data_IF_662503599506
#
_entry.id   IF_662503599506
#
_cell.length_a   1.000
_cell.length_b   1.000
_cell.length_c   1.000
_cell.angle_alpha   90.00
_cell.angle_beta   90.00
_cell.angle_gamma   90.00
#
_symmetry.space_group_name_H-M   'P 1'
#
loop_
_entity.id
_entity.type
_entity.pdbx_description
1 polymer ?
#
# COMPACT_ATOMS: atom_id res chain seq x y z
N UNK A 1 -25.66 0.15 4.19
CA UNK A 1 -26.38 0.35 3.06
C UNK A 1 -27.41 1.76 3.06
N UNK A 2 -27.91 1.35 4.59
CA UNK A 2 -29.03 1.88 5.10
C UNK A 2 -29.24 3.54 5.25
N UNK A 3 -27.99 3.56 6.45
CA UNK A 3 -27.66 4.68 6.57
C UNK A 3 -27.01 5.73 5.36
N UNK A 4 -26.16 4.85 4.73
CA UNK A 4 -26.10 5.90 3.72
C UNK A 4 -27.38 6.35 2.69
N UNK A 5 -28.02 6.01 2.47
CA UNK A 5 -29.35 6.22 1.49
C UNK A 5 -30.33 7.33 2.69
N UNK A 6 -29.92 7.35 3.86
CA UNK A 6 -30.48 8.21 4.65
C UNK A 6 -30.15 9.87 4.57
N UNK A 7 -28.65 9.10 4.47
CA UNK A 7 -27.49 10.83 4.56
C UNK A 7 -27.97 11.21 3.38
N UNK A 8 -27.95 10.64 2.28
CA UNK A 8 -28.20 11.33 0.75
C UNK A 8 -29.69 11.82 0.79
N UNK A 9 -30.17 11.38 1.25
CA UNK A 9 -32.11 11.76 1.03
C UNK A 9 -32.23 13.08 1.67
N UNK A 10 -31.37 13.23 3.40
CA UNK A 10 -31.03 14.18 3.54
C UNK A 10 -30.86 15.07 3.56
N UNK A 11 -29.08 15.19 2.62
CA UNK A 11 -28.24 16.16 2.45
C UNK A 11 -29.14 16.63 0.93
N UNK A 12 -29.51 15.69 0.08
CA UNK A 12 -30.49 15.81 -1.34
C UNK A 12 -31.58 17.15 -0.65
N UNK A 13 -32.00 17.05 0.31
CA UNK A 13 -33.22 17.62 0.77
C UNK A 13 -32.97 19.05 0.48
N UNK A 14 -31.91 19.00 1.96
CA UNK A 14 -30.87 19.99 2.37
C UNK A 14 -30.43 21.36 1.04
N UNK A 15 -29.71 20.48 0.04
CA UNK A 15 -29.54 21.09 -0.91
C UNK A 15 -30.50 21.91 -1.93
N UNK A 16 -31.53 21.40 -1.72
CA UNK A 16 -32.99 21.61 -2.25
C UNK A 16 -33.50 22.93 -2.12
N UNK A 17 -33.42 23.27 -0.32
CA UNK A 17 -33.99 24.08 0.62
C UNK A 17 -33.19 24.94 0.25
N UNK A 18 -31.86 25.13 0.34
CA UNK A 18 -31.07 26.11 0.25
C UNK A 18 -30.66 26.49 -1.18
N UNK A 19 -30.64 25.82 -2.16
CA UNK A 19 -30.96 26.50 -3.55
C UNK A 19 -32.58 27.10 -3.62
N UNK A 20 -33.24 26.90 -3.36
CA UNK A 20 -35.25 27.57 -3.03
C UNK A 20 -34.87 28.67 -2.73
N UNK A 21 -33.88 29.17 -1.80
CA UNK A 21 -33.41 30.32 -0.79
C UNK A 21 -32.59 31.26 -1.75
N UNK A 22 -32.55 30.60 -2.65
CA UNK A 22 -31.30 31.56 -4.02
C UNK A 22 -29.90 31.73 -3.85
N UNK A 23 -29.74 30.54 -2.83
CA UNK A 23 -28.40 30.21 -2.41
C UNK A 23 -27.57 29.30 -3.51
N UNK A 24 -26.23 30.36 -4.05
CA UNK A 24 -25.26 29.39 -4.52
C UNK A 24 -24.35 29.02 -4.15
N UNK A 25 -23.89 27.43 -4.56
CA UNK A 25 -22.80 26.96 -3.60
C UNK A 25 -22.79 25.63 -4.65
N UNK A 26 -21.12 25.06 -4.39
CA UNK A 26 -21.04 23.18 -4.96
C UNK A 26 -21.29 22.79 -3.80
N UNK A 27 -22.45 22.26 -4.00
CA UNK A 27 -22.73 20.82 -3.24
C UNK A 27 -21.59 19.66 -3.61
N UNK A 28 -20.84 18.92 -2.40
CA UNK A 28 -20.50 17.79 -2.58
C UNK A 28 -20.67 16.78 -1.16
N UNK A 29 -20.88 15.63 -1.63
CA UNK A 29 -21.43 14.53 0.18
C UNK A 29 -20.21 13.99 -0.92
N UNK A 30 -20.02 12.56 -1.48
CA UNK A 30 -19.36 11.75 -1.88
C UNK A 30 -17.79 11.74 -1.45
N UNK A 31 -17.26 10.62 -1.18
CA UNK A 31 -15.54 10.17 -1.32
C UNK A 31 -15.78 9.34 -2.32
N UNK A 32 -14.18 8.68 -2.52
CA UNK A 32 -14.06 7.46 -3.12
C UNK A 32 -15.15 6.47 -3.21
N UNK A 33 -15.16 6.01 -1.72
CA UNK A 33 -16.36 4.70 -1.85
C UNK A 33 -17.75 5.14 -2.13
N UNK A 34 -18.29 6.59 -1.70
CA UNK A 34 -19.51 7.37 -2.22
C UNK A 34 -19.82 7.30 -3.60
N UNK A 35 -18.62 7.88 -4.14
CA UNK A 35 -18.32 8.23 -5.57
C UNK A 35 -18.77 6.76 -6.68
N UNK A 36 -17.60 5.86 -6.37
CA UNK A 36 -18.45 4.49 -6.89
C UNK A 36 -19.52 3.87 -6.79
N UNK A 37 -20.13 3.50 -5.69
CA UNK A 37 -21.13 3.04 -5.07
C UNK A 37 -22.57 3.57 -4.91
N UNK A 38 -22.90 4.72 -5.17
CA UNK A 38 -23.44 5.55 -4.71
C UNK A 38 -24.06 6.73 -6.18
N UNK A 39 -23.77 6.57 -7.18
CA UNK A 39 -23.85 8.14 -8.18
C UNK A 39 -24.82 9.04 -8.17
N UNK A 40 -25.87 8.94 -6.94
CA UNK A 40 -26.81 9.65 -6.72
C UNK A 40 -26.21 10.59 -5.34
N UNK A 41 -24.65 10.77 -4.95
CA UNK A 41 -24.46 10.98 -3.80
C UNK A 41 -23.16 12.15 -4.47
N UNK A 42 -23.49 12.11 -6.04
CA UNK A 42 -22.00 13.07 -6.43
C UNK A 42 -22.28 13.79 -6.23
N UNK A 43 -23.42 14.57 -6.77
CA UNK A 43 -24.14 15.95 -6.37
C UNK A 43 -23.34 16.92 -8.05
N UNK A 44 -22.87 18.26 -7.45
CA UNK A 44 -22.13 19.07 -8.45
C UNK A 44 -20.08 18.53 -8.11
N UNK A 45 -19.96 17.87 -7.19
CA UNK A 45 -18.64 17.63 -7.43
C UNK A 45 -18.50 16.26 -6.45
N UNK A 46 -17.11 15.81 -6.51
CA UNK A 46 -16.80 14.36 -5.50
C UNK A 46 -15.52 14.79 -4.74
N UNK A 47 -15.27 14.20 -3.94
CA UNK A 47 -14.33 14.22 -2.98
C UNK A 47 -13.36 13.17 -2.99
N UNK A 48 -12.92 12.67 -4.44
CA UNK A 48 -11.67 11.93 -4.67
C UNK A 48 -10.25 11.81 -3.86
N UNK A 49 -9.97 10.98 -3.38
CA UNK A 49 -8.80 10.67 -2.71
C UNK A 49 -8.06 9.20 -2.52
N UNK A 50 -8.38 7.99 -2.03
CA UNK A 50 -7.77 6.78 -2.11
C UNK A 50 -8.13 5.89 -3.89
N UNK A 51 -9.27 6.34 -4.48
CA UNK A 51 -9.37 6.05 -5.57
C UNK A 51 -8.47 6.73 -6.90
N UNK A 52 -7.94 7.39 -6.88
CA UNK A 52 -6.97 7.87 -7.71
C UNK A 52 -5.66 7.48 -7.31
N UNK A 53 -5.61 6.35 -6.59
CA UNK A 53 -4.16 5.81 -6.63
C UNK A 53 -4.83 4.19 -7.11
N UNK A 54 -6.08 4.03 -7.47
CA UNK A 54 -6.67 2.90 -8.20
C UNK A 54 -6.43 1.83 -7.32
N UNK A 55 -6.72 2.40 -5.51
CA UNK A 55 -7.41 1.37 -4.63
C UNK A 55 -8.29 1.20 -3.84
N UNK A 56 -9.47 0.64 -3.77
CA UNK A 56 -10.35 0.50 -3.12
C UNK A 56 -10.51 1.22 -1.67
N UNK A 57 -11.83 1.64 -1.22
CA UNK A 57 -11.84 2.13 0.11
C UNK A 57 -12.18 1.15 0.87
N UNK A 58 -12.99 0.08 0.10
CA UNK A 58 -13.59 -1.45 0.83
C UNK A 58 -13.16 -2.37 0.17
N UNK A 59 -12.26 -2.72 0.43
CA UNK A 59 -11.50 -4.13 -0.08
C UNK A 59 -12.10 -4.97 -0.24
N UNK A 60 -12.94 -5.79 0.85
CA UNK A 60 -13.89 -6.50 1.31
C UNK A 60 -15.33 -6.22 -0.33
N UNK A 61 -15.47 -5.41 -0.33
CA UNK A 61 -16.59 -4.99 -1.27
C UNK A 61 -16.44 -5.10 -2.64
N UNK A 62 -16.91 -6.34 -4.05
CA UNK A 62 -16.22 -6.06 -4.98
C UNK A 62 -16.79 -4.81 -6.06
N UNK A 63 -16.15 -4.20 -6.29
CA UNK A 63 -16.82 -3.03 -7.44
C UNK A 63 -17.26 -3.42 -8.44
N UNK A 64 -18.57 -2.77 -9.25
CA UNK A 64 -18.74 -2.87 -10.17
C UNK A 64 -17.75 -3.21 -11.17
N UNK A 65 -18.38 -4.62 -12.34
CA UNK A 65 -16.96 -4.62 -13.28
C UNK A 65 -16.56 -3.86 -14.40
N UNK A 66 -17.35 -2.83 -14.11
CA UNK A 66 -17.21 -2.01 -15.42
C UNK A 66 -16.11 -0.66 -14.18
N UNK A 67 -16.19 -0.81 -13.56
CA UNK A 67 -15.07 0.11 -12.75
C UNK A 67 -13.78 -0.68 -12.19
N UNK A 68 -12.53 -0.65 -13.70
CA UNK A 68 -11.69 -1.12 -13.41
C UNK A 68 -10.50 -0.05 -12.27
N UNK A 69 -10.10 -0.43 -11.41
CA UNK A 69 -9.22 -0.12 -10.10
C UNK A 69 -7.78 0.12 -10.54
N UNK A 70 -6.66 0.65 -11.22
CA UNK A 70 -5.30 0.03 -11.23
C UNK A 70 -4.38 0.59 -10.38
N UNK A 71 -3.97 0.21 -9.60
CA UNK A 71 -2.68 0.88 -8.54
C UNK A 71 -1.59 1.21 -9.50
N UNK A 72 -1.79 2.94 -8.87
CA UNK A 72 -0.53 3.86 -9.95
C UNK A 72 0.54 3.79 -9.19
N UNK A 73 0.63 3.13 -7.93
CA UNK A 73 1.63 3.51 -7.40
C UNK A 73 2.38 2.06 -6.51
N UNK A 74 3.74 1.99 -6.96
CA UNK A 74 4.82 1.70 -6.59
C UNK A 74 5.86 1.45 -5.44
N UNK A 75 6.23 0.82 -4.40
CA UNK A 75 7.41 1.37 -3.46
C UNK A 75 8.29 0.32 -3.61
N UNK A 76 9.62 0.77 -4.00
CA UNK A 76 10.69 0.05 -4.68
C UNK A 76 11.41 0.29 -3.62
N UNK A 77 13.02 -0.43 -3.36
CA UNK A 77 13.76 0.21 -2.66
C UNK A 77 15.41 -1.21 -3.38
N UNK A 78 16.63 -0.62 -2.71
CA UNK A 78 17.52 -1.34 -3.99
C UNK A 78 17.96 -2.27 -2.52
N UNK A 79 18.59 -3.23 -2.81
CA UNK A 79 19.39 -4.42 -2.06
C UNK A 79 20.96 -3.71 -1.68
N UNK A 80 20.63 -3.42 -0.56
CA UNK A 80 21.90 -2.81 0.22
C UNK A 80 23.83 -3.75 0.20
N UNK A 81 23.08 -4.79 1.11
CA UNK A 81 24.20 -5.88 0.93
C UNK A 81 23.45 -7.16 1.10
N UNK A 82 24.05 -8.31 1.34
CA UNK A 82 23.63 -9.58 1.16
C UNK A 82 24.68 -10.18 2.58
N UNK A 83 24.00 -10.86 2.94
CA UNK A 83 25.00 -11.80 4.32
C UNK A 83 24.27 -12.96 4.62
N UNK A 84 25.64 -13.67 4.52
CA UNK A 84 25.39 -15.15 5.31
C UNK A 84 24.97 -15.49 6.34
N UNK A 85 23.99 -16.21 7.39
CA UNK A 85 23.85 -16.12 8.39
C UNK A 85 23.42 -17.34 8.57
N UNK A 86 24.48 -17.85 9.72
CA UNK A 86 24.07 -19.27 10.30
C UNK A 86 23.27 -19.65 11.22
N UNK A 87 22.69 -21.15 11.06
CA UNK A 87 21.86 -21.41 11.71
C UNK A 87 21.75 -21.24 13.15
N UNK A 88 20.98 -20.45 14.45
CA UNK A 88 20.68 -20.70 15.77
C UNK A 88 21.01 -18.94 15.19
N UNK A 89 21.72 -18.32 14.33
CA UNK A 89 22.37 -16.94 14.69
C UNK A 89 20.93 -15.84 14.30
N UNK A 90 20.33 -14.61 15.51
CA UNK A 90 19.42 -13.96 14.95
C UNK A 90 19.98 -12.95 14.22
N UNK A 91 19.20 -11.82 13.71
CA UNK A 91 18.91 -10.96 12.83
C UNK A 91 18.53 -9.27 13.08
N UNK A 92 19.39 -8.76 13.02
CA UNK A 92 19.04 -7.47 13.60
C UNK A 92 18.70 -7.15 15.08
N UNK A 93 17.90 -5.65 15.12
CA UNK A 93 18.23 -5.57 16.87
C UNK A 93 17.21 -6.29 17.38
N UNK A 94 17.84 -6.96 19.04
CA UNK A 94 17.19 -7.93 19.66
C UNK A 94 17.40 -9.86 19.14
N UNK A 95 18.19 -9.72 18.18
CA UNK A 95 18.80 -10.78 17.88
C UNK A 95 17.83 -12.08 17.47
N UNK A 96 16.00 -11.21 17.01
CA UNK A 96 15.45 -11.86 17.03
C UNK A 96 15.42 -12.75 15.48
N UNK A 97 14.51 -14.01 15.47
CA UNK A 97 13.83 -15.01 13.62
C UNK A 97 15.31 -15.58 13.60
N UNK A 98 15.98 -16.13 15.11
CA UNK A 98 16.77 -17.22 14.40
C UNK A 98 16.53 -18.37 14.19
N UNK A 99 16.73 -19.32 12.76
CA UNK A 99 16.59 -20.01 12.49
C UNK A 99 16.92 -21.09 12.71
N UNK A 100 16.84 -22.56 12.15
CA UNK A 100 17.47 -24.03 12.36
C UNK A 100 18.16 -24.16 11.20
N UNK A 101 18.12 -23.57 10.23
CA UNK A 101 19.28 -23.34 9.05
C UNK A 101 20.02 -22.11 8.55
N UNK A 102 20.95 -22.41 7.64
CA UNK A 102 21.67 -21.38 7.41
C UNK A 102 20.83 -20.40 5.93
N UNK A 103 20.85 -19.24 6.67
CA UNK A 103 20.17 -18.16 5.42
C UNK A 103 21.21 -17.30 5.02
N UNK A 104 20.22 -16.63 3.70
CA UNK A 104 21.13 -15.54 2.92
C UNK A 104 19.62 -14.81 3.18
N UNK A 105 20.82 -13.25 3.97
CA UNK A 105 19.49 -12.11 4.48
C UNK A 105 20.23 -11.23 3.41
N UNK A 106 19.06 -10.68 2.72
CA UNK A 106 19.12 -9.27 1.79
C UNK A 106 18.64 -8.15 2.54
N UNK A 107 19.80 -7.22 2.79
CA UNK A 107 19.26 -5.59 3.70
C UNK A 107 19.00 -4.73 2.38
N UNK A 108 17.58 -4.67 2.39
CA UNK A 108 17.55 -3.95 2.09
C UNK A 108 16.98 -1.81 2.68
N UNK A 109 17.52 -0.80 1.36
CA UNK A 109 17.74 0.01 1.84
C UNK A 109 16.82 1.19 2.10
N UNK A 110 15.48 0.75 2.98
CA UNK A 110 14.36 1.14 3.01
C UNK A 110 13.57 1.12 4.76
N UNK A 111 13.63 2.11 5.64
CA UNK A 111 13.14 1.31 6.76
C UNK A 111 12.04 2.38 6.70
N UNK A 112 11.56 2.71 8.68
CA UNK A 112 10.59 3.34 9.19
C UNK A 112 10.69 5.56 8.89
N UNK A 113 11.60 5.36 8.86
CA UNK A 113 11.44 6.80 8.49
C UNK A 113 11.39 7.23 7.38
N UNK A 114 11.30 6.22 6.14
CA UNK A 114 10.61 6.43 4.59
C UNK A 114 9.23 6.28 4.90
N UNK A 115 8.65 5.67 5.74
CA UNK A 115 7.18 5.48 6.11
C UNK A 115 6.84 3.92 6.11
N UNK A 116 7.54 3.43 6.11
CA UNK A 116 7.61 1.85 6.09
C UNK A 116 7.10 1.18 7.52
N UNK A 117 6.01 0.86 8.05
CA UNK A 117 5.50 0.63 9.50
C UNK A 117 6.49 -0.41 9.77
N UNK A 118 7.01 -0.19 11.38
CA UNK A 118 8.18 -0.82 12.15
C UNK A 118 7.08 -1.79 12.44
N UNK A 119 5.90 -1.75 12.96
CA UNK A 119 5.26 -3.05 12.93
C UNK A 119 4.36 -4.59 12.29
N UNK A 120 5.45 -3.72 11.10
CA UNK A 120 5.43 -5.05 9.58
C UNK A 120 6.42 -6.00 9.88
N UNK A 121 7.56 -5.45 10.96
CA UNK A 121 8.67 -7.04 11.63
C UNK A 121 8.28 -8.37 11.69
N UNK A 122 8.16 -8.91 11.00
CA UNK A 122 8.14 -10.49 11.03
C UNK A 122 6.73 -11.11 10.38
N UNK A 123 6.25 -9.63 9.76
CA UNK A 123 4.92 -9.69 9.41
C UNK A 123 4.96 -9.76 7.83
N UNK A 124 5.80 -9.13 7.15
CA UNK A 124 5.54 -8.59 5.77
C UNK A 124 6.46 -9.22 4.81
N UNK A 125 5.98 -9.29 3.88
CA UNK A 125 6.91 -10.06 2.92
C UNK A 125 7.52 -8.83 1.53
N UNK A 126 8.65 -9.00 0.96
CA UNK A 126 8.92 -8.22 -0.10
C UNK A 126 9.62 -8.53 -1.25
N UNK A 127 9.05 -8.86 -2.10
CA UNK A 127 9.47 -9.44 -3.66
C UNK A 127 11.07 -9.05 -4.34
N UNK A 128 11.79 -9.95 -4.47
CA UNK A 128 13.11 -9.77 -4.96
C UNK A 128 13.11 -11.18 -6.21
N UNK A 129 12.90 -10.57 -7.50
CA UNK A 129 13.11 -11.19 -8.78
C UNK A 129 11.97 -12.37 -8.58
N UNK A 130 10.84 -11.63 -8.57
CA UNK A 130 9.27 -12.19 -8.68
C UNK A 130 9.53 -13.25 -7.26
N UNK A 131 9.82 -13.36 -6.19
CA UNK A 131 9.88 -14.21 -5.51
C UNK A 131 9.47 -13.50 -4.47
N UNK A 132 8.55 -14.17 -3.00
CA UNK A 132 8.28 -13.63 -1.31
C UNK A 132 9.39 -14.18 -0.55
N UNK A 133 9.92 -13.14 -0.31
CA UNK A 133 10.72 -12.49 1.13
C UNK A 133 10.52 -12.33 2.60
N UNK A 134 10.22 -13.20 3.28
CA UNK A 134 9.79 -12.64 4.17
C UNK A 134 11.05 -11.63 5.16
N UNK A 135 9.98 -10.62 5.74
CA UNK A 135 10.62 -10.35 6.45
C UNK A 135 11.53 -10.25 7.59
N UNK A 136 12.78 -10.43 7.98
CA UNK A 136 13.25 -11.22 9.77
C UNK A 136 13.91 -9.95 10.08
N UNK A 137 13.92 -10.26 11.50
CA UNK A 137 13.83 -9.42 12.84
C UNK A 137 13.41 -8.16 12.75
N UNK A 138 13.70 -7.08 13.30
CA UNK A 138 13.14 -5.95 13.24
C UNK A 138 13.13 -4.86 12.10
N UNK A 139 12.81 -4.21 11.59
CA UNK A 139 12.59 -2.99 10.89
C UNK A 139 13.33 -1.81 11.59
N UNK A 140 14.54 -1.12 10.92
CA UNK A 140 15.31 -0.31 11.36
C UNK A 140 14.69 1.03 10.68
N UNK A 141 15.51 2.48 10.90
CA UNK A 141 15.50 3.85 10.96
C UNK A 141 15.38 3.68 8.96
N UNK A 142 16.20 3.35 8.66
CA UNK A 142 17.00 3.67 7.46
C UNK A 142 16.88 1.90 6.41
N UNK A 143 16.63 0.80 7.19
CA UNK A 143 16.60 -0.57 6.49
C UNK A 143 15.56 -1.67 7.03
N UNK A 144 15.31 -2.60 5.95
CA UNK A 144 15.17 -3.60 6.48
C UNK A 144 15.50 -4.79 6.37
N UNK A 145 15.52 -6.05 6.99
CA UNK A 145 15.81 -7.52 6.21
C UNK A 145 15.14 -8.64 6.06
N UNK A 146 15.52 -8.75 4.67
CA UNK A 146 14.66 -10.60 4.31
C UNK A 146 15.39 -11.47 4.06
N UNK A 147 14.64 -12.70 4.42
CA UNK A 147 15.12 -13.76 4.40
C UNK A 147 14.84 -13.76 2.53
N UNK A 148 15.95 -14.22 1.95
CA UNK A 148 15.86 -14.01 0.56
C UNK A 148 17.25 -15.71 0.00
N UNK A 149 16.88 -16.58 1.08
CA UNK A 149 17.60 -17.88 1.10
C UNK A 149 16.69 -18.77 -0.39
N UNK A 150 16.07 -19.08 -0.80
CA UNK A 150 14.90 -19.04 -1.54
C UNK A 150 15.13 -18.38 -3.24
N UNK A 151 16.05 -17.25 -3.24
CA UNK A 151 15.97 -16.46 -4.11
C UNK A 151 17.62 -16.43 -4.87
N UNK A 152 17.68 -17.73 -6.41
CA UNK A 152 18.61 -17.65 -6.32
C UNK A 152 19.94 -16.00 -7.27
N UNK A 153 21.20 -15.99 -7.27
CA UNK A 153 21.62 -15.18 -7.22
C UNK A 153 20.96 -13.31 -7.20
N UNK A 154 20.76 -12.94 -5.63
CA UNK A 154 20.55 -11.88 -5.33
C UNK A 154 21.60 -11.27 -5.11
N UNK A 155 21.61 -9.76 -5.85
CA UNK A 155 22.77 -8.91 -5.23
C UNK A 155 22.59 -7.51 -4.96
N UNK A 156 23.77 -7.29 -4.58
CA UNK A 156 23.66 -5.81 -4.21
C UNK A 156 23.33 -4.98 -5.58
N UNK A 157 22.34 -4.16 -5.45
CA UNK A 157 21.78 -3.09 -6.37
C UNK A 157 20.53 -3.95 -7.27
N UNK A 158 20.06 -4.77 -6.54
CA UNK A 158 18.72 -5.63 -7.26
C UNK A 158 17.69 -5.00 -6.69
N UNK A 159 16.51 -5.30 -7.33
CA UNK A 159 15.46 -4.05 -6.50
C UNK A 159 14.22 -5.06 -5.88
N UNK A 160 14.05 -4.86 -5.11
CA UNK A 160 13.11 -4.78 -3.83
C UNK A 160 11.86 -4.62 -3.81
N UNK A 161 10.79 -5.11 -4.34
CA UNK A 161 9.49 -4.17 -3.87
C UNK A 161 8.52 -4.63 -2.75
N UNK A 162 8.51 -3.56 -2.26
CA UNK A 162 7.54 -3.65 -0.94
C UNK A 162 6.13 -3.69 -1.73
N UNK A 163 5.70 -2.29 -2.21
CA UNK A 163 3.92 -2.37 -2.89
C UNK A 163 4.53 -2.13 -4.22
N UNK A 164 3.43 -3.01 -5.11
CA UNK A 164 3.38 -3.19 -6.44
C UNK A 164 3.79 -4.59 -7.04
N UNK A 165 3.85 -4.81 -8.18
CA UNK A 165 4.48 -5.83 -8.89
C UNK A 165 5.71 -6.13 -9.60
N UNK A 166 6.08 -7.28 -9.57
CA UNK A 166 7.80 -8.04 -9.59
C UNK A 166 7.01 -9.47 -10.24
N UNK A 167 7.69 -9.41 -11.83
CA UNK A 167 7.65 -10.47 -12.51
C UNK A 167 5.55 -10.71 -12.19
N UNK A 168 5.63 -11.92 -12.41
CA UNK A 168 3.69 -12.17 -12.15
C UNK A 168 3.36 -11.68 -10.91
N UNK A 169 3.92 -12.17 -9.69
CA UNK A 169 3.67 -11.65 -8.29
C UNK A 169 3.22 -10.05 -8.00
N UNK A 170 2.58 -9.90 -6.95
CA UNK A 170 2.87 -8.31 -6.42
C UNK A 170 2.12 -8.42 -4.75
N UNK A 171 2.85 -7.27 -4.77
CA UNK A 171 2.12 -7.22 -3.06
C UNK A 171 1.38 -5.94 -3.29
N UNK A 172 -0.19 -5.79 -2.61
CA UNK A 172 -1.08 -4.60 -2.81
C UNK A 172 -1.16 -4.14 -1.34
N UNK A 173 -1.30 -2.60 -1.40
CA UNK A 173 -1.21 -1.92 0.00
C UNK A 173 -2.00 -2.27 0.74
N UNK A 174 -3.18 -2.88 0.15
CA UNK A 174 -4.38 -3.49 1.02
C UNK A 174 -3.33 -4.81 1.89
N UNK A 175 -2.93 -5.41 1.14
CA UNK A 175 -2.17 -6.91 2.21
C UNK A 175 -0.74 -5.90 3.25
N UNK A 176 -0.12 -4.91 3.03
CA UNK A 176 0.45 -4.10 3.93
C UNK A 176 -0.33 -3.60 4.67
N UNK A 177 -1.45 -2.57 4.54
CA UNK A 177 -2.65 -2.31 5.72
C UNK A 177 -3.14 -3.41 6.60
N UNK A 178 -3.26 -4.58 5.99
CA UNK A 178 -3.95 -5.19 6.58
C UNK A 178 -2.94 -6.39 7.68
N UNK A 179 -1.57 -6.36 7.39
CA UNK A 179 -0.65 -7.00 8.39
C UNK A 179 -0.41 -6.17 9.65
N UNK A 180 -1.01 -4.89 9.34
CA UNK A 180 -0.36 -4.11 10.80
C UNK A 180 -1.67 -3.59 11.11
N UNK A 181 -3.07 -4.05 10.80
CA UNK A 181 -4.13 -3.87 11.44
C UNK A 181 -4.61 -2.47 11.37
N UNK A 182 -4.40 -1.36 9.97
CA UNK A 182 -4.90 -0.45 9.22
C UNK A 182 -5.70 -0.29 7.83
N UNK A 183 -5.56 0.62 7.12
CA UNK A 183 -6.48 0.81 6.20
C UNK A 183 -4.85 1.65 4.87
N UNK A 184 -5.43 1.46 4.03
CA UNK A 184 -4.49 1.66 2.85
C UNK A 184 -4.25 3.08 2.55
N UNK A 185 -5.28 4.10 2.96
CA UNK A 185 -5.25 5.37 3.00
C UNK A 185 -3.94 5.64 3.87
N UNK A 186 -4.10 5.52 5.17
CA UNK A 186 -2.83 5.62 6.01
C UNK A 186 -1.46 5.33 5.33
N UNK A 187 -1.37 3.60 5.13
CA UNK A 187 0.31 3.24 4.68
C UNK A 187 0.55 4.04 3.53
N UNK A 188 -0.41 4.72 2.91
CA UNK A 188 0.27 5.45 1.43
C UNK A 188 0.36 6.71 1.90
N UNK A 189 -0.36 7.64 2.80
CA UNK A 189 0.17 8.88 3.35
C UNK A 189 1.19 8.82 4.33
N UNK A 190 1.46 7.90 4.69
CA UNK A 190 2.37 8.02 5.15
C UNK A 190 4.25 7.85 4.87
N UNK A 191 4.16 7.20 3.76
CA UNK A 191 5.63 6.88 2.77
C UNK A 191 6.35 8.73 2.94
N UNK A 192 7.35 8.79 3.23
CA UNK A 192 8.02 10.04 3.23
C UNK A 192 8.40 10.80 2.60
N UNK A 193 9.18 12.18 2.57
CA UNK A 193 9.46 13.04 1.51
C UNK A 193 10.99 12.72 1.05
N UNK A 194 11.77 11.79 2.00
CA UNK A 194 13.33 11.05 1.31
C UNK A 194 12.89 10.14 0.11
N UNK A 195 11.71 9.27 0.16
CA UNK A 195 11.31 8.75 -0.97
C UNK A 195 11.16 9.62 -2.20
N UNK A 196 11.85 9.71 -3.12
CA UNK A 196 12.15 9.97 -4.73
C UNK A 196 10.56 10.04 -5.21
N UNK A 197 9.86 10.74 -5.94
CA UNK A 197 8.55 10.13 -6.67
C UNK A 197 8.98 10.31 -8.16
N UNK A 198 9.06 8.92 -8.46
CA UNK A 198 9.62 9.05 -10.41
C UNK A 198 8.14 8.16 -10.73
N UNK A 199 7.74 9.74 -11.83
CA UNK A 199 6.11 9.07 -12.68
C UNK A 199 6.94 8.32 -13.60
N UNK A 200 6.40 7.16 -14.02
CA UNK A 200 6.77 6.20 -14.78
C UNK A 200 5.32 6.06 -15.87
N UNK A 201 5.47 6.32 -17.25
CA UNK A 201 4.68 6.55 -18.58
C UNK A 201 4.34 4.83 -18.63
N UNK A 202 3.41 4.62 -18.35
CA UNK A 202 2.43 3.12 -18.62
C UNK A 202 2.72 2.72 -19.75
N UNK A 203 4.11 2.56 -20.51
CA UNK A 203 4.78 1.67 -21.35
C UNK A 203 4.79 0.16 -20.76
N UNK A 204 3.63 -0.23 -20.36
CA UNK A 204 3.76 -2.06 -19.64
C UNK A 204 3.01 -2.64 -20.56
N UNK A 205 3.42 -3.17 -22.21
CA UNK A 205 3.39 -4.00 -22.60
C UNK A 205 3.69 -5.35 -21.86
N UNK A 206 3.05 -6.61 -22.14
CA UNK A 206 3.79 -7.60 -21.76
C UNK A 206 4.15 -8.13 -20.18
#
# INVERSE_FOLDING_TARGET
>A
RRATTVQIQRFSRLVAELRRCGLTFCAHLASSYGALRYPGACFDAVRVGIALYGVPSAPHEPLPAELGLEPVLSLRARVACIRRVPAGEGVGYGLLGAASADRVIAVIAVGYADGVPRSLSGRAMVLIAGKRCPVVGRICMDQLMVDATGVGGVSPGDVATLIGRDGADGIRVEEVAQAVGTISNEVLSRLGERLPRIAVTSAVSG
#
